data_IF_401292531969
#
_entry.id   IF_401292531969
#
_cell.length_a   1.000
_cell.length_b   1.000
_cell.length_c   1.000
_cell.angle_alpha   90.00
_cell.angle_beta   90.00
_cell.angle_gamma   90.00
#
_symmetry.space_group_name_H-M   'P 1'
#
loop_
_entity.id
_entity.type
_entity.pdbx_description
1 polymer ?
#
# COMPACT_ATOMS: atom_id res chain seq x y z
N UNK A 1 20.66 -2.86 11.24
CA UNK A 1 20.07 -1.63 10.27
C UNK A 1 21.49 -1.26 9.57
N UNK A 2 22.78 -0.92 10.05
CA UNK A 2 23.68 -0.12 8.85
C UNK A 2 23.75 -1.19 7.77
N UNK A 3 23.78 -2.38 7.36
CA UNK A 3 23.57 -3.36 6.48
C UNK A 3 23.00 -3.03 5.76
N UNK A 4 22.00 -2.76 5.82
CA UNK A 4 20.37 -2.51 5.09
C UNK A 4 20.42 -1.48 4.15
N UNK A 5 20.66 -0.90 5.33
CA UNK A 5 21.43 0.83 4.49
C UNK A 5 22.14 0.85 3.73
N UNK A 6 23.30 0.44 4.03
CA UNK A 6 24.61 0.19 2.83
C UNK A 6 24.16 -0.46 1.26
N UNK A 7 23.31 -1.96 1.80
CA UNK A 7 22.83 -2.62 0.91
C UNK A 7 21.52 -2.03 -0.62
N UNK A 8 20.74 -0.95 0.29
CA UNK A 8 19.94 -0.25 -0.39
C UNK A 8 20.54 1.08 -1.02
N UNK A 9 21.68 1.52 -0.53
CA UNK A 9 22.73 2.85 -0.84
C UNK A 9 23.15 2.68 -2.24
N UNK A 10 23.83 0.83 -2.49
CA UNK A 10 24.52 0.50 -3.20
C UNK A 10 24.24 0.74 -4.67
N UNK A 11 22.74 0.28 -5.14
CA UNK A 11 22.07 0.87 -6.50
C UNK A 11 21.76 1.85 -6.39
N UNK A 12 21.95 2.80 -6.12
CA UNK A 12 21.92 4.25 -5.68
C UNK A 12 20.50 4.80 -4.95
N UNK A 13 19.79 3.91 -4.13
CA UNK A 13 18.62 4.55 -3.38
C UNK A 13 19.09 5.21 -2.40
N UNK A 14 18.22 6.60 -2.61
CA UNK A 14 17.94 7.35 -1.09
C UNK A 14 17.34 7.16 0.16
N UNK A 15 17.83 7.02 1.13
CA UNK A 15 17.51 6.36 1.67
C UNK A 15 17.02 7.47 3.40
N UNK A 16 15.50 8.05 3.60
CA UNK A 16 15.39 9.09 4.38
C UNK A 16 14.18 8.47 5.87
N UNK A 17 15.23 8.67 6.98
CA UNK A 17 14.35 7.89 7.95
C UNK A 17 13.27 9.18 8.25
N UNK A 18 11.78 8.68 8.09
CA UNK A 18 10.59 9.35 8.16
C UNK A 18 10.13 9.91 9.71
N UNK A 19 9.87 10.89 9.90
CA UNK A 19 9.20 11.56 11.19
C UNK A 19 8.19 11.39 11.40
N UNK A 20 7.61 11.82 12.46
CA UNK A 20 5.92 12.15 12.81
C UNK A 20 5.38 12.86 11.71
N UNK A 21 6.37 14.41 11.47
CA UNK A 21 5.47 15.33 10.52
C UNK A 21 5.96 14.96 8.92
N UNK A 22 6.60 13.89 8.95
CA UNK A 22 6.64 13.72 7.39
C UNK A 22 5.34 12.51 7.55
N UNK A 23 5.14 11.77 8.15
CA UNK A 23 3.67 10.85 8.13
C UNK A 23 2.34 12.29 8.56
N UNK A 24 2.40 12.83 9.38
CA UNK A 24 1.53 13.65 9.27
C UNK A 24 1.32 14.29 8.16
N UNK A 25 2.41 14.96 7.25
CA UNK A 25 2.29 15.47 5.90
C UNK A 25 1.90 15.05 4.98
N UNK A 26 2.52 13.72 4.60
CA UNK A 26 2.02 13.02 3.48
C UNK A 26 0.41 11.96 4.04
N UNK A 27 -0.48 11.81 5.05
CA UNK A 27 -1.78 11.20 5.16
C UNK A 27 -2.52 12.51 5.08
N UNK A 28 -2.29 13.75 5.86
CA UNK A 28 -2.83 15.18 5.56
C UNK A 28 -3.69 14.99 4.16
N UNK A 29 -2.42 15.03 2.85
CA UNK A 29 -2.73 15.08 1.67
C UNK A 29 -3.42 14.14 0.56
N UNK A 30 -3.57 12.72 1.50
CA UNK A 30 -4.42 11.40 1.35
C UNK A 30 -5.67 12.15 1.87
N UNK A 31 -6.06 12.45 3.05
CA UNK A 31 -7.52 12.50 3.78
C UNK A 31 -7.92 13.59 3.54
N UNK A 32 -6.91 14.92 3.23
CA UNK A 32 -7.56 16.03 2.56
C UNK A 32 -7.07 16.57 1.25
N UNK A 33 -7.83 15.74 0.79
CA UNK A 33 -7.44 16.05 -1.09
C UNK A 33 -7.87 17.24 -1.74
N UNK A 34 -9.06 17.78 -1.07
CA UNK A 34 -9.54 19.45 -1.33
C UNK A 34 -10.28 19.96 0.25
N UNK A 35 -9.51 20.27 0.93
CA UNK A 35 -10.55 21.08 2.01
C UNK A 35 -10.98 22.28 1.97
N UNK A 36 -12.18 22.02 2.38
CA UNK A 36 -12.96 23.28 1.88
C UNK A 36 -12.47 24.95 2.54
N UNK A 37 -11.70 24.40 3.71
CA UNK A 37 -11.30 26.38 4.46
C UNK A 37 -10.21 27.03 4.00
N UNK A 38 -9.69 25.99 2.73
CA UNK A 38 -8.74 26.78 1.65
C UNK A 38 -8.89 26.40 0.20
N UNK A 39 -9.86 26.36 -0.23
CA UNK A 39 -10.47 26.31 -1.74
C UNK A 39 -9.66 25.05 -2.43
N UNK A 40 -9.55 23.89 -1.54
CA UNK A 40 -8.86 23.02 -2.26
C UNK A 40 -7.01 22.72 -1.85
N UNK A 41 -6.84 23.95 -1.34
CA UNK A 41 -4.98 24.06 -0.97
C UNK A 41 -4.70 23.39 0.61
N UNK A 42 -4.57 22.16 -0.11
CA UNK A 42 -4.21 21.31 1.05
C UNK A 42 -2.05 21.77 1.50
N UNK A 43 -1.64 22.59 1.28
CA UNK A 43 -0.49 23.20 1.74
C UNK A 43 -1.01 24.83 2.25
N UNK A 44 -2.13 25.13 1.90
CA UNK A 44 -2.33 26.31 3.26
C UNK A 44 -3.17 25.30 4.06
N UNK A 45 -4.08 24.48 4.05
CA UNK A 45 -4.83 24.07 4.69
C UNK A 45 -3.33 23.63 5.93
N UNK A 46 -2.37 22.81 5.58
CA UNK A 46 -1.34 22.57 6.47
C UNK A 46 -0.23 23.79 7.16
N UNK A 47 -0.44 25.02 6.56
CA UNK A 47 -0.15 26.11 7.17
C UNK A 47 -0.71 25.80 8.43
N UNK A 48 -2.36 26.44 8.07
CA UNK A 48 -2.88 26.58 9.31
C UNK A 48 -3.03 25.63 10.23
N UNK A 49 -2.52 24.55 9.77
CA UNK A 49 -2.90 22.99 11.17
C UNK A 49 -1.29 22.44 10.62
N UNK A 50 -0.26 22.78 11.52
CA UNK A 50 1.12 21.74 11.37
C UNK A 50 0.68 20.73 12.09
N UNK A 51 1.85 19.60 12.43
CA UNK A 51 2.13 18.97 12.71
C UNK A 51 2.87 19.61 14.30
N UNK A 52 2.18 18.98 15.43
CA UNK A 52 2.46 19.34 16.91
C UNK A 52 3.30 19.72 17.51
N UNK A 53 4.63 20.24 17.55
CA UNK A 53 5.70 20.05 18.07
C UNK A 53 6.14 19.62 19.22
N UNK A 54 4.57 19.90 20.81
CA UNK A 54 4.93 19.61 21.58
C UNK A 54 3.21 19.00 21.95
N UNK A 55 3.25 17.56 22.21
CA UNK A 55 2.16 16.93 22.06
C UNK A 55 1.70 16.56 23.24
N UNK A 56 -0.20 17.28 23.24
CA UNK A 56 -0.23 16.84 24.89
C UNK A 56 -0.90 15.54 24.84
N UNK A 57 -0.77 15.39 26.43
CA UNK A 57 -1.05 13.88 26.80
C UNK A 57 -2.67 13.68 26.31
N UNK A 58 -2.46 12.61 25.70
CA UNK A 58 -3.71 11.46 24.60
C UNK A 58 -3.45 12.06 22.94
N UNK A 59 -2.61 13.10 22.62
CA UNK A 59 -2.19 13.29 21.11
C UNK A 59 -2.41 12.13 20.41
N UNK A 60 -3.08 11.55 19.68
CA UNK A 60 -3.12 10.80 18.27
C UNK A 60 -2.96 11.00 17.27
N UNK A 61 -2.18 10.44 16.33
CA UNK A 61 -2.09 11.26 14.66
C UNK A 61 -3.15 11.31 14.34
N UNK A 62 -3.95 10.55 14.78
CA UNK A 62 -5.30 9.77 13.47
C UNK A 62 -5.68 10.98 13.89
N UNK A 63 -6.59 11.24 14.87
CA UNK A 63 -7.24 12.83 15.39
C UNK A 63 -7.05 13.74 14.58
N UNK A 64 -5.74 14.01 14.99
CA UNK A 64 -5.23 15.05 14.13
C UNK A 64 -5.11 15.55 12.97
N UNK A 65 -5.54 14.61 12.07
CA UNK A 65 -5.57 14.59 10.82
C UNK A 65 -6.83 13.96 10.13
N UNK A 66 -7.45 13.01 10.78
CA UNK A 66 -8.91 12.82 10.45
C UNK A 66 -9.97 13.42 10.90
N UNK A 67 -10.61 13.77 9.81
CA UNK A 67 -11.63 15.14 10.25
C UNK A 67 -13.10 14.06 10.28
N UNK A 68 -14.29 14.50 9.63
CA UNK A 68 -15.31 13.84 9.53
C UNK A 68 -15.18 13.03 8.51
N UNK A 69 -15.22 11.82 8.67
CA UNK A 69 -15.06 10.59 8.01
C UNK A 69 -16.34 10.14 6.77
N UNK A 70 -16.19 10.05 6.09
CA UNK A 70 -17.92 9.47 5.22
C UNK A 70 -17.28 7.83 4.64
N UNK A 71 -18.77 7.06 4.56
CA UNK A 71 -18.27 6.11 4.19
C UNK A 71 -19.71 4.67 4.07
N UNK A 72 -19.48 4.91 2.95
CA UNK A 72 -20.76 3.45 2.57
C UNK A 72 -20.31 2.07 2.18
N UNK A 73 -21.54 1.17 1.63
CA UNK A 73 -21.02 0.27 1.08
C UNK A 73 -19.91 -0.12 0.25
N UNK A 74 -19.57 0.94 -0.90
CA UNK A 74 -18.85 1.15 -1.65
C UNK A 74 -17.59 1.77 -1.46
N UNK A 75 -17.29 2.47 -0.35
CA UNK A 75 -16.02 2.68 0.23
C UNK A 75 -16.03 3.68 1.06
N UNK A 76 -14.53 4.75 1.00
CA UNK A 76 -13.99 5.81 1.72
C UNK A 76 -14.98 7.04 1.25
N UNK A 77 -14.86 8.28 1.61
CA UNK A 77 -15.53 9.51 1.17
C UNK A 77 -14.12 10.60 2.21
N UNK A 78 -13.43 11.44 1.28
CA UNK A 78 -12.41 12.30 1.81
C UNK A 78 -12.87 13.39 0.94
N UNK A 79 -12.86 14.72 1.71
CA UNK A 79 -13.67 16.26 1.50
C UNK A 79 -14.39 16.41 0.15
N UNK A 80 -15.37 15.27 0.17
CA UNK A 80 -16.67 14.75 -0.88
C UNK A 80 -16.05 14.04 -2.35
N UNK A 81 -14.48 13.74 -2.06
CA UNK A 81 -13.97 12.61 -3.58
C UNK A 81 -13.91 11.36 -2.96
N UNK A 82 -14.64 9.93 -4.09
CA UNK A 82 -13.97 8.65 -3.35
C UNK A 82 -13.14 8.40 -3.45
N UNK A 83 -12.61 7.47 -2.23
CA UNK A 83 -10.82 6.92 -2.25
C UNK A 83 -11.27 5.58 -2.18
N UNK A 84 -10.38 4.62 -3.15
CA UNK A 84 -10.63 3.21 -3.04
C UNK A 84 -8.89 2.93 -2.87
N UNK A 85 -9.05 1.15 -2.62
CA UNK A 85 -7.56 0.56 -2.63
C UNK A 85 -7.86 -0.58 -3.80
N UNK A 86 -7.00 -0.90 -4.10
CA UNK A 86 -6.76 -1.69 -5.48
C UNK A 86 -5.89 -2.67 -5.00
N UNK A 87 -6.17 -3.47 -3.90
CA UNK A 87 -4.88 -4.58 -3.60
C UNK A 87 -4.27 -5.25 -5.17
N UNK A 88 -2.73 -5.61 -5.27
CA UNK A 88 -2.23 -6.53 -5.67
C UNK A 88 -2.53 -7.79 -5.60
N UNK A 89 -3.31 -8.88 -5.98
CA UNK A 89 -3.13 -9.99 -5.47
C UNK A 89 -2.29 -10.67 -6.18
N UNK A 90 -2.09 -12.09 -5.42
CA UNK A 90 -0.88 -12.60 -5.11
C UNK A 90 -0.18 -12.86 -6.50
N UNK A 91 1.47 -13.11 -6.51
CA UNK A 91 2.16 -12.74 -7.56
C UNK A 91 2.00 -14.04 -7.98
N UNK A 92 1.44 -14.11 -9.27
CA UNK A 92 1.43 -15.98 -10.59
C UNK A 92 2.93 -16.33 -10.62
N UNK A 93 3.88 -14.86 -11.02
CA UNK A 93 5.14 -15.10 -11.77
C UNK A 93 6.39 -13.93 -10.86
N UNK A 94 7.74 -14.28 -10.72
CA UNK A 94 8.39 -13.02 -10.18
C UNK A 94 8.47 -11.79 -11.43
N UNK A 95 8.27 -10.59 -10.33
CA UNK A 95 8.20 -9.77 -11.54
C UNK A 95 9.03 -9.14 -11.59
N UNK A 96 9.11 -8.70 -13.26
CA UNK A 96 10.78 -8.34 -13.78
C UNK A 96 11.29 -6.91 -13.69
N UNK A 97 12.34 -6.79 -14.19
CA UNK A 97 12.19 -5.04 -13.99
C UNK A 97 11.73 -3.94 -14.49
N UNK A 98 10.89 -3.09 -14.31
CA UNK A 98 10.30 -2.29 -15.15
C UNK A 98 8.51 -3.08 -15.36
N UNK A 99 8.48 -3.92 -14.59
CA UNK A 99 7.30 -4.46 -14.35
C UNK A 99 6.01 -3.45 -14.30
N UNK A 100 6.23 -2.37 -13.53
CA UNK A 100 5.26 -1.14 -13.32
C UNK A 100 5.56 0.13 -13.72
N UNK A 101 6.33 0.35 -13.75
CA UNK A 101 7.03 1.67 -14.52
C UNK A 101 7.69 2.00 -15.60
N UNK A 102 7.81 0.89 -16.51
CA UNK A 102 8.65 0.78 -17.56
C UNK A 102 7.44 0.75 -18.61
N UNK A 103 7.48 1.53 -19.65
CA UNK A 103 6.78 1.00 -21.01
C UNK A 103 6.76 -0.41 -21.84
N UNK A 104 6.26 -1.43 -21.54
CA UNK A 104 5.89 -2.58 -21.90
C UNK A 104 4.81 -2.84 -22.89
N UNK A 105 5.00 -4.20 -24.34
CA UNK A 105 3.41 -4.26 -25.14
C UNK A 105 3.15 -5.14 -23.99
N UNK A 106 1.73 -5.07 -24.03
CA UNK A 106 0.84 -5.43 -23.17
C UNK A 106 0.26 -6.95 -24.05
N UNK A 107 -0.62 -7.81 -24.00
CA UNK A 107 -0.89 -8.73 -24.35
C UNK A 107 -1.65 -8.59 -25.61
N UNK A 108 -2.10 -7.34 -26.29
CA UNK A 108 -1.93 -6.54 -27.25
C UNK A 108 -0.92 -5.82 -27.80
N UNK A 109 -0.64 -6.13 -28.74
CA UNK A 109 1.16 -5.74 -29.26
C UNK A 109 0.88 -4.50 -29.51
N UNK A 110 -0.16 -4.12 -30.15
CA UNK A 110 -0.18 -2.40 -30.12
C UNK A 110 -0.33 -1.68 -29.49
N UNK A 111 -0.39 -1.99 -27.82
CA UNK A 111 -0.67 -1.53 -26.64
C UNK A 111 0.85 -1.63 -26.02
N UNK A 112 1.66 -0.42 -25.92
CA UNK A 112 2.45 -0.22 -24.92
C UNK A 112 2.50 1.12 -24.25
N UNK A 113 2.54 0.73 -22.75
CA UNK A 113 2.32 1.72 -21.92
C UNK A 113 3.27 1.07 -20.53
N UNK A 114 3.18 2.30 -19.44
CA UNK A 114 3.84 1.18 -18.68
C UNK A 114 2.38 1.50 -17.14
N UNK A 115 2.06 0.47 -16.27
CA UNK A 115 1.52 -0.28 -15.74
C UNK A 115 0.85 1.44 -14.78
N UNK A 116 1.62 2.29 -14.22
CA UNK A 116 1.18 3.32 -13.43
C UNK A 116 0.99 4.49 -14.36
N UNK A 117 1.08 4.15 -16.05
CA UNK A 117 0.58 5.25 -16.77
C UNK A 117 -1.33 5.40 -16.79
N UNK A 118 -1.85 4.08 -16.30
CA UNK A 118 -2.72 3.94 -16.34
C UNK A 118 -3.62 4.16 -15.48
N UNK A 119 -3.23 4.30 -14.28
CA UNK A 119 -3.69 4.92 -12.51
C UNK A 119 -4.22 6.03 -13.05
N UNK A 120 -5.41 6.40 -12.38
CA UNK A 120 -5.81 7.85 -12.12
C UNK A 120 -4.87 8.82 -11.66
N UNK A 121 -4.54 10.04 -11.93
CA UNK A 121 -3.72 10.96 -11.38
C UNK A 121 -4.01 11.30 -9.72
N UNK A 122 -2.68 11.30 -9.27
CA UNK A 122 -2.43 11.39 -7.51
C UNK A 122 -3.31 10.10 -7.27
N UNK A 123 -2.72 9.24 -7.62
CA UNK A 123 -2.69 7.84 -7.14
C UNK A 123 -1.19 7.70 -6.15
N UNK A 124 -1.91 6.52 -5.51
CA UNK A 124 -0.21 6.18 -4.93
C UNK A 124 -0.36 4.64 -4.85
N UNK A 125 1.16 3.97 -5.35
CA UNK A 125 1.66 3.24 -5.03
C UNK A 125 2.38 2.86 -3.59
N UNK A 126 1.72 1.85 -3.34
CA UNK A 126 2.55 1.08 -2.07
C UNK A 126 2.85 -0.30 -1.60
N UNK A 127 4.10 -0.39 -1.37
CA UNK A 127 4.42 -1.12 -1.15
C UNK A 127 5.53 -1.81 0.23
N UNK A 128 4.58 -2.69 1.29
CA UNK A 128 4.66 -2.43 2.74
C UNK A 128 5.74 -4.13 2.90
N UNK A 129 7.04 -3.78 3.23
CA UNK A 129 7.54 -5.38 3.46
C UNK A 129 8.13 -5.22 4.72
N UNK A 130 7.74 -6.10 5.49
CA UNK A 130 7.66 -6.36 6.99
C UNK A 130 8.77 -6.94 7.41
N UNK A 131 9.96 -6.75 7.75
CA UNK A 131 11.11 -7.87 8.48
C UNK A 131 11.08 -8.59 9.84
N UNK A 132 11.06 -9.61 9.67
CA UNK A 132 11.07 -10.74 10.86
C UNK A 132 12.02 -11.07 11.13
N UNK A 133 11.78 -12.03 12.30
CA UNK A 133 13.15 -12.95 12.79
C UNK A 133 12.25 -14.31 12.21
N UNK A 134 13.14 -15.20 11.53
CA UNK A 134 12.57 -17.22 11.31
C UNK A 134 11.39 -17.46 12.32
N UNK A 135 11.62 -16.87 13.94
CA UNK A 135 10.79 -17.58 14.85
C UNK A 135 9.40 -16.73 14.64
N UNK A 136 9.24 -16.01 14.35
CA UNK A 136 8.11 -14.95 13.81
C UNK A 136 6.96 -15.61 12.38
N UNK A 137 8.14 -16.00 11.39
CA UNK A 137 7.42 -16.78 10.69
C UNK A 137 7.49 -17.66 10.55
N UNK A 138 8.05 -18.94 11.36
CA UNK A 138 7.53 -19.88 11.69
C UNK A 138 6.47 -20.26 12.53
N UNK A 139 6.23 -19.10 13.62
CA UNK A 139 4.92 -19.44 14.25
C UNK A 139 3.86 -19.07 13.80
N UNK A 140 3.81 -17.59 12.47
CA UNK A 140 3.08 -17.14 12.04
C UNK A 140 2.46 -18.58 11.35
N UNK A 141 3.52 -19.18 10.28
CA UNK A 141 3.04 -20.63 9.36
C UNK A 141 2.05 -21.37 10.01
N UNK A 142 2.96 -21.83 11.16
CA UNK A 142 1.98 -22.97 12.47
C UNK A 142 0.71 -22.73 12.98
N UNK A 143 0.46 -21.43 12.83
CA UNK A 143 -0.92 -20.79 13.42
C UNK A 143 -1.67 -20.92 12.22
N UNK A 144 -1.60 -20.36 11.09
CA UNK A 144 -2.29 -20.59 9.72
C UNK A 144 -2.79 -21.95 9.80
N UNK A 145 -1.31 -22.92 9.25
CA UNK A 145 -1.92 -24.59 9.08
C UNK A 145 -2.97 -25.03 10.11
N UNK A 146 -3.02 -24.66 11.79
CA UNK A 146 -3.69 -24.80 12.74
C UNK A 146 -5.10 -24.55 12.57
N UNK A 147 -5.05 -23.27 11.74
CA UNK A 147 -6.39 -22.99 11.33
C UNK A 147 -7.20 -23.10 10.34
N UNK A 148 -6.06 -23.78 9.17
CA UNK A 148 -6.93 -24.50 8.46
C UNK A 148 -7.75 -25.70 8.54
N UNK A 149 -9.41 -25.60 8.55
CA UNK A 149 -10.46 -26.28 8.45
C UNK A 149 -10.92 -26.88 7.22
N UNK A 150 -10.82 -27.98 7.48
CA UNK A 150 -11.52 -29.09 6.03
C UNK A 150 -10.65 -29.64 4.98
N UNK A 151 -11.31 -30.22 4.35
CA UNK A 151 -10.57 -31.29 2.92
C UNK A 151 -11.01 -30.49 1.71
N UNK A 152 -11.56 -29.72 1.67
CA UNK A 152 -12.39 -28.94 0.48
C UNK A 152 -11.44 -28.35 -0.47
N UNK A 153 -11.49 -27.95 -1.39
CA UNK A 153 -10.13 -27.28 -2.82
C UNK A 153 -9.28 -25.98 -1.91
N UNK A 154 -10.01 -25.01 -1.47
CA UNK A 154 -8.94 -23.98 -0.52
C UNK A 154 -8.22 -24.20 0.71
N UNK A 155 -8.76 -25.09 1.39
CA UNK A 155 -7.97 -25.57 2.72
C UNK A 155 -7.22 -26.25 2.19
N UNK A 156 -7.11 -27.14 1.33
CA UNK A 156 -6.38 -28.17 0.74
C UNK A 156 -4.93 -27.26 -0.14
N UNK A 157 -5.35 -26.00 -1.21
CA UNK A 157 -3.91 -25.63 -1.89
C UNK A 157 -3.26 -24.56 -0.68
N UNK A 158 -4.20 -23.73 0.53
CA UNK A 158 -3.40 -22.97 1.41
C UNK A 158 -2.95 -24.14 2.27
N UNK A 159 -3.02 -25.25 2.47
CA UNK A 159 -1.66 -26.47 3.42
C UNK A 159 -0.61 -26.43 2.17
N UNK A 160 -0.85 -26.70 0.57
CA UNK A 160 -0.08 -26.60 -0.32
C UNK A 160 0.77 -25.44 0.00
N UNK A 161 0.83 -24.03 -0.36
CA UNK A 161 0.93 -22.93 -0.23
C UNK A 161 2.29 -22.94 1.83
N UNK A 162 1.27 -23.34 2.35
CA UNK A 162 2.20 -23.56 3.59
C UNK A 162 3.48 -24.50 3.59
N UNK A 163 3.41 -25.33 3.20
CA UNK A 163 4.18 -26.47 2.61
C UNK A 163 5.45 -25.45 2.03
N UNK A 164 5.21 -24.99 0.54
CA UNK A 164 5.66 -23.99 -0.34
C UNK A 164 7.15 -23.29 0.53
N UNK A 165 6.65 -22.55 1.43
CA UNK A 165 7.35 -21.20 2.29
C UNK A 165 7.83 -22.47 3.28
N UNK A 166 7.43 -23.60 4.08
CA UNK A 166 8.34 -23.91 4.70
C UNK A 166 9.59 -24.18 4.10
N UNK A 167 9.40 -25.08 2.65
CA UNK A 167 10.59 -25.61 1.73
C UNK A 167 11.10 -24.60 1.60
N UNK A 168 11.07 -23.53 1.32
CA UNK A 168 11.75 -22.03 1.40
C UNK A 168 12.71 -21.69 1.94
N UNK A 169 12.04 -21.97 3.06
CA UNK A 169 12.85 -21.49 4.27
C UNK A 169 13.74 -22.40 4.85
N UNK A 170 13.67 -23.86 4.14
CA UNK A 170 14.50 -24.86 4.85
C UNK A 170 15.68 -24.65 3.60
N UNK A 171 15.52 -24.52 2.19
CA UNK A 171 16.65 -24.46 1.53
C UNK A 171 17.45 -23.05 1.78
N UNK A 172 17.36 -22.61 2.65
CA UNK A 172 17.88 -21.14 3.13
C UNK A 172 17.59 -19.53 2.59
N UNK A 173 15.99 -19.92 1.70
CA UNK A 173 15.40 -18.42 1.46
C UNK A 173 15.01 -17.23 2.29
N UNK A 174 14.39 -16.50 2.53
CA UNK A 174 14.22 -15.53 3.64
C UNK A 174 12.81 -15.28 2.83
N UNK A 175 12.01 -15.57 3.55
CA UNK A 175 10.42 -14.95 3.68
C UNK A 175 10.00 -13.41 4.02
N UNK A 176 9.25 -12.94 3.18
CA UNK A 176 8.66 -11.15 3.64
C UNK A 176 7.27 -11.55 3.60
N UNK A 177 6.73 -10.49 4.72
CA UNK A 177 4.98 -10.33 4.32
C UNK A 177 5.52 -8.80 3.60
N UNK A 178 4.78 -9.23 2.49
CA UNK A 178 4.97 -7.79 1.44
C UNK A 178 3.09 -7.85 1.10
N UNK A 179 3.26 -6.36 1.15
CA UNK A 179 1.32 -5.80 0.98
C UNK A 179 2.00 -4.97 -0.15
N UNK A 180 1.24 -5.20 -1.61
CA UNK A 180 1.26 -3.98 -2.01
C UNK A 180 -0.06 -3.60 -2.81
N UNK A 181 -0.62 -1.93 -2.61
CA UNK A 181 -1.51 -1.94 -2.77
C UNK A 181 -1.49 -0.07 -4.03
N UNK A 182 -2.75 -0.45 -4.61
CA UNK A 182 -2.55 1.11 -5.40
C UNK A 182 -4.02 2.20 -4.29
N UNK A 183 -3.43 2.64 -3.59
CA UNK A 183 -4.67 4.03 -3.31
C UNK A 183 -5.06 5.19 -4.66
N UNK A 184 -6.23 5.11 -4.63
CA UNK A 184 -6.62 6.08 -5.17
C UNK A 184 -7.87 6.43 -5.36
N UNK A 185 -8.09 7.92 -6.27
CA UNK A 185 -9.34 8.76 -5.98
C UNK A 185 -9.90 9.28 -7.07
N UNK A 186 -10.93 9.56 -7.19
CA UNK A 186 -12.18 10.43 -8.43
C UNK A 186 -12.74 11.46 -8.17
N UNK A 187 -12.27 12.72 -9.04
CA UNK A 187 -13.89 13.28 -8.52
C UNK A 187 -15.39 13.09 -8.49
N UNK A 188 -15.75 11.64 -9.07
CA UNK A 188 -16.88 11.02 -8.43
C UNK A 188 -17.16 9.90 -8.77
N UNK A 189 -18.53 9.22 -8.33
CA UNK A 189 -18.35 7.96 -8.52
C UNK A 189 -17.98 7.36 -9.99
N UNK A 190 -18.61 8.62 -11.00
CA UNK A 190 -19.03 7.91 -12.28
C UNK A 190 -17.49 7.93 -12.77
N UNK A 191 -16.16 8.87 -12.95
CA UNK A 191 -15.03 8.67 -13.16
C UNK A 191 -13.77 7.76 -12.10
N UNK A 192 -14.72 6.97 -10.91
CA UNK A 192 -14.47 5.94 -10.31
C UNK A 192 -14.20 4.78 -11.43
N UNK A 193 -15.87 4.32 -11.37
CA UNK A 193 -16.07 3.22 -11.98
C UNK A 193 -15.41 2.74 -13.43
N UNK A 194 -15.17 4.38 -13.89
CA UNK A 194 -14.35 3.61 -15.09
C UNK A 194 -12.96 3.28 -14.81
N UNK A 195 -12.32 3.79 -13.95
CA UNK A 195 -10.62 2.94 -13.37
C UNK A 195 -11.22 1.76 -12.86
N UNK A 196 -11.95 1.36 -12.53
CA UNK A 196 -12.40 -0.12 -12.31
C UNK A 196 -12.70 -1.00 -12.87
N UNK A 197 -12.88 -0.46 -14.42
CA UNK A 197 -13.92 -1.09 -15.45
C UNK A 197 -12.28 -1.28 -16.51
N UNK A 198 -11.25 -0.78 -16.76
CA UNK A 198 -10.14 -0.81 -16.63
C UNK A 198 -8.91 -0.01 -16.28
N UNK A 199 -8.70 -0.95 -15.03
CA UNK A 199 -7.48 -1.47 -14.48
C UNK A 199 -5.81 -1.13 -14.79
#
# INVERSE_FOLDING_TARGET
MKQIYTKLKAPGLTLKRLTGKNYYQWWARWFHPRPAETDGDVNAWLAKLPYPLDKPAGFTLTQSILGEVKSNDKGFYFDGLPHRVMYVEGLKAPPVPGLLSRERPQDNPKHCYASLDKLPEGSIYTLSVVFADDAAIHAHLQRLEKGIIGTSSLPTLAREDIKEARHELGVGNRLYWVNQAVLYRASDEEALLKVEKNP
#
